data_IF_349456309531
#
_entry.id   IF_349456309531
#
_cell.length_a   1.000
_cell.length_b   1.000
_cell.length_c   1.000
_cell.angle_alpha   90.00
_cell.angle_beta   90.00
_cell.angle_gamma   90.00
#
_symmetry.space_group_name_H-M   'P 1'
#
loop_
_entity.id
_entity.type
_entity.pdbx_description
1 polymer ?
#
# COMPACT_ATOMS: atom_id res chain seq x y z
N UNK A 1 11.78 -18.08 -6.33
CA UNK A 1 11.74 -16.55 -6.53
C UNK A 1 10.58 -16.53 -7.76
N UNK A 2 9.69 -15.74 -6.90
CA UNK A 2 7.89 -15.97 -8.01
C UNK A 2 8.32 -13.76 -8.24
N UNK A 3 9.03 -13.34 -9.11
CA UNK A 3 8.95 -12.03 -9.68
C UNK A 3 7.82 -12.21 -10.54
N UNK A 4 6.78 -12.24 -9.81
CA UNK A 4 5.59 -11.72 -10.36
C UNK A 4 5.51 -9.82 -10.85
N UNK A 5 6.32 -9.70 -11.78
CA UNK A 5 5.92 -8.76 -12.17
C UNK A 5 4.42 -8.73 -13.21
N UNK A 6 3.35 -8.65 -12.40
CA UNK A 6 2.12 -8.03 -13.07
C UNK A 6 2.41 -6.46 -13.29
N UNK A 7 2.43 -5.77 -14.03
CA UNK A 7 2.25 -4.42 -14.82
C UNK A 7 0.90 -3.53 -13.65
N UNK A 8 1.21 -3.55 -12.58
CA UNK A 8 0.68 -1.86 -11.92
C UNK A 8 -0.46 -1.95 -11.66
N UNK A 9 -1.25 -3.42 -11.05
CA UNK A 9 -2.24 -3.60 -10.39
C UNK A 9 -2.63 -4.49 -9.61
N UNK A 10 -2.03 -4.42 -8.42
CA UNK A 10 -2.42 -5.27 -7.64
C UNK A 10 -3.75 -5.39 -6.98
N UNK A 11 -4.97 -6.04 -7.43
CA UNK A 11 -6.26 -5.48 -6.82
C UNK A 11 -6.43 -6.62 -5.74
N UNK A 12 -7.08 -6.56 -4.19
CA UNK A 12 -7.58 -7.29 -2.83
C UNK A 12 -8.96 -6.83 -2.39
N UNK A 13 -9.82 -7.86 -2.42
CA UNK A 13 -11.28 -7.69 -1.90
C UNK A 13 -11.19 -7.85 -0.80
N UNK A 14 -11.71 -7.38 0.02
CA UNK A 14 -12.16 -7.85 1.77
C UNK A 14 -13.58 -7.30 1.28
N UNK A 15 -14.29 -9.11 2.07
CA UNK A 15 -15.52 -8.86 2.85
C UNK A 15 -15.82 -8.87 4.02
N UNK A 16 -16.82 -8.02 4.79
CA UNK A 16 -16.44 -8.26 6.13
C UNK A 16 -17.60 -9.29 6.38
N UNK A 17 -17.62 -10.13 7.42
CA UNK A 17 -18.55 -11.15 7.84
C UNK A 17 -19.55 -10.85 8.37
N UNK A 18 -19.58 -10.09 8.95
CA UNK A 18 -20.93 -9.40 9.92
C UNK A 18 -21.94 -9.09 8.35
N UNK A 19 -21.40 -8.22 7.40
CA UNK A 19 -21.95 -7.26 6.67
C UNK A 19 -21.81 -8.12 5.32
N UNK A 20 -22.14 -9.07 3.97
CA UNK A 20 -21.32 -9.59 2.98
C UNK A 20 -21.62 -8.72 1.71
N UNK A 21 -22.51 -7.62 2.28
CA UNK A 21 -22.82 -6.58 0.99
C UNK A 21 -21.78 -5.36 0.96
N UNK A 22 -20.61 -4.95 2.50
CA UNK A 22 -19.89 -4.45 2.47
C UNK A 22 -18.76 -4.93 1.79
N UNK A 23 -18.60 -4.53 0.71
CA UNK A 23 -17.16 -4.92 0.14
C UNK A 23 -16.12 -4.22 0.19
N UNK A 24 -14.52 -4.32 0.07
CA UNK A 24 -13.67 -2.82 0.06
C UNK A 24 -12.85 -3.40 -1.23
N UNK A 25 -12.44 -2.72 -1.84
CA UNK A 25 -11.46 -3.13 -3.21
C UNK A 25 -10.19 -1.95 -3.03
N UNK A 26 -9.14 -2.75 -2.77
CA UNK A 26 -7.61 -2.28 -2.46
C UNK A 26 -7.22 -2.32 -3.95
N UNK A 27 -6.88 -1.20 -4.40
CA UNK A 27 -5.95 -1.02 -6.00
C UNK A 27 -4.58 -0.57 -5.49
N UNK A 28 -3.93 -0.36 -6.15
CA UNK A 28 -2.40 0.34 -6.54
C UNK A 28 -1.44 -1.11 -6.47
N UNK A 29 -0.29 -0.07 -5.77
CA UNK A 29 1.64 -0.85 -5.52
C UNK A 29 1.33 -0.79 -4.01
N UNK A 30 1.65 -1.71 -3.76
CA UNK A 30 1.66 -2.20 -2.08
C UNK A 30 2.78 -2.06 -1.83
N UNK A 31 4.09 -2.30 -2.42
CA UNK A 31 5.13 -2.04 -1.74
C UNK A 31 5.69 -0.89 -1.99
N UNK A 32 4.68 -0.09 -3.23
CA UNK A 32 5.61 1.30 -3.24
C UNK A 32 4.47 2.52 -2.40
N UNK A 33 3.41 1.97 -1.28
CA UNK A 33 2.70 2.42 -0.28
C UNK A 33 1.83 3.69 -1.52
N UNK A 34 1.35 3.18 -2.48
CA UNK A 34 0.83 3.87 -3.47
C UNK A 34 -0.52 2.84 -3.76
N UNK A 35 -1.68 3.18 -2.79
CA UNK A 35 -2.94 2.18 -2.37
C UNK A 35 -4.11 2.93 -2.37
N UNK A 36 -4.89 2.55 -2.87
CA UNK A 36 -6.37 3.41 -3.25
C UNK A 36 -7.38 2.43 -2.15
N UNK A 37 -8.03 2.33 -0.97
CA UNK A 37 -9.05 1.71 -0.94
C UNK A 37 -10.39 2.45 -0.97
N UNK A 38 -11.71 1.35 -1.65
CA UNK A 38 -12.61 1.36 -2.02
C UNK A 38 -13.33 0.93 -1.49
N UNK A 39 -14.41 1.67 -1.03
CA UNK A 39 -16.12 0.85 -0.58
C UNK A 39 -16.66 0.51 -1.94
N UNK A 40 -16.91 -0.69 -2.35
CA UNK A 40 -17.88 -1.03 -3.15
C UNK A 40 -18.93 -2.24 -3.36
N UNK A 41 -19.89 -0.79 -2.80
CA UNK A 41 -21.67 -1.19 -2.55
C UNK A 41 -21.76 -2.18 -3.03
N UNK A 42 -22.76 -3.43 -2.98
CA UNK A 42 -23.24 -4.20 -4.02
C UNK A 42 -24.30 -3.72 -4.81
N UNK A 43 -25.15 -2.73 -4.70
CA UNK A 43 -26.11 -2.03 -5.47
C UNK A 43 -25.04 -0.65 -6.05
N UNK A 44 -25.55 -0.86 -8.12
CA UNK A 44 -24.69 0.00 -8.70
C UNK A 44 -24.73 0.55 -8.80
N UNK A 45 -24.15 1.72 -7.65
CA UNK A 45 -23.64 3.05 -7.77
C UNK A 45 -22.14 2.83 -7.60
N UNK A 46 -21.64 3.76 -7.83
CA UNK A 46 -19.89 3.80 -8.00
C UNK A 46 -19.04 4.00 -6.60
N UNK A 47 -18.16 2.95 -7.37
CA UNK A 47 -17.34 2.74 -5.63
C UNK A 47 -16.66 3.95 -5.32
N UNK A 48 -16.32 4.67 -4.00
CA UNK A 48 -15.96 5.72 -3.53
C UNK A 48 -14.85 5.43 -3.01
N UNK A 49 -13.78 6.17 -2.67
CA UNK A 49 -12.49 6.26 -2.37
C UNK A 49 -12.39 6.75 -1.06
N UNK A 50 -12.06 5.31 0.13
CA UNK A 50 -12.34 6.03 1.23
C UNK A 50 -10.99 5.90 2.38
N UNK A 51 -10.10 5.49 1.45
CA UNK A 51 -8.65 5.58 2.09
C UNK A 51 -7.64 5.75 1.13
N UNK A 52 -6.52 6.60 1.15
CA UNK A 52 -5.32 6.44 0.00
C UNK A 52 -3.90 6.55 0.74
N UNK A 53 -3.02 5.82 0.24
CA UNK A 53 -2.05 5.66 0.73
C UNK A 53 -0.96 6.54 -0.49
N UNK A 54 0.20 7.13 0.56
CA UNK A 54 1.13 7.73 -0.35
C UNK A 54 2.15 7.58 0.32
N UNK A 55 3.42 7.43 -0.41
CA UNK A 55 5.07 7.48 0.48
C UNK A 55 4.91 8.40 0.80
N UNK A 56 5.84 9.33 1.90
CA UNK A 56 5.91 10.26 2.31
C UNK A 56 7.24 10.95 1.87
N UNK A 57 7.32 12.29 1.14
CA UNK A 57 8.26 12.70 0.79
C UNK A 57 8.91 14.01 1.46
N UNK A 58 10.15 14.09 2.24
CA UNK A 58 10.18 15.46 2.62
C UNK A 58 10.55 16.67 1.91
N UNK A 59 9.42 17.54 2.24
CA UNK A 59 8.94 19.00 1.49
C UNK A 59 10.52 19.76 1.04
N UNK A 60 11.40 19.87 2.09
CA UNK A 60 12.59 20.29 1.71
C UNK A 60 13.63 20.21 0.51
N UNK A 61 13.89 18.76 0.94
CA UNK A 61 14.36 18.03 0.34
C UNK A 61 14.55 16.96 -0.89
N UNK A 62 13.21 16.68 -0.75
CA UNK A 62 12.04 15.79 -2.29
C UNK A 62 12.66 14.80 -1.89
N UNK A 63 13.74 14.34 -0.70
CA UNK A 63 13.86 12.83 -0.71
C UNK A 63 12.23 11.88 0.38
N UNK A 64 12.38 10.79 -0.64
CA UNK A 64 11.25 10.12 0.25
C UNK A 64 11.85 9.37 1.56
N UNK A 65 10.90 9.34 2.42
CA UNK A 65 11.46 9.05 3.67
C UNK A 65 11.15 7.78 3.75
N UNK A 66 11.77 6.84 4.95
CA UNK A 66 11.49 5.66 4.83
C UNK A 66 9.97 4.59 4.68
N UNK A 67 10.20 3.46 4.64
CA UNK A 67 9.06 3.02 3.39
C UNK A 67 8.37 3.00 4.99
N UNK A 68 8.30 2.97 6.22
CA UNK A 68 7.30 3.26 7.44
C UNK A 68 6.48 4.31 7.36
N UNK A 69 7.12 5.53 6.88
CA UNK A 69 6.91 6.45 6.96
C UNK A 69 5.82 7.04 5.75
N UNK A 70 4.35 7.47 5.73
CA UNK A 70 3.67 7.46 4.93
C UNK A 70 2.35 7.99 5.51
N UNK A 71 2.17 8.95 4.36
CA UNK A 71 0.46 9.29 4.33
C UNK A 71 -0.51 8.51 3.76
N UNK A 72 -1.48 8.84 5.23
CA UNK A 72 -2.97 8.00 5.16
C UNK A 72 -3.58 9.24 4.74
N UNK A 73 -4.22 9.11 4.15
CA UNK A 73 -5.39 10.20 3.76
C UNK A 73 -6.94 9.54 3.85
N UNK A 74 -7.79 9.93 5.09
CA UNK A 74 -9.11 8.68 5.46
C UNK A 74 -9.97 9.94 4.81
N UNK A 75 -11.17 9.39 4.37
CA UNK A 75 -12.56 9.90 3.91
C UNK A 75 -13.33 10.20 5.61
N UNK A 76 -13.81 11.47 5.86
CA UNK A 76 -14.11 11.40 7.25
C UNK A 76 -14.90 10.38 7.27
N UNK A 77 -15.26 10.21 8.47
CA UNK A 77 -15.97 8.85 9.01
C UNK A 77 -15.53 7.47 8.52
N UNK A 78 -14.77 6.96 7.91
CA UNK A 78 -13.74 6.26 7.78
C UNK A 78 -13.11 5.92 9.37
N UNK A 79 -13.05 4.34 9.05
CA UNK A 79 -11.98 4.40 10.26
C UNK A 79 -10.67 3.83 10.69
N UNK A 80 -9.58 4.62 10.64
CA UNK A 80 -8.33 4.48 10.80
C UNK A 80 -7.66 3.52 11.26
N UNK A 81 -8.32 3.42 12.56
CA UNK A 81 -7.91 1.45 13.25
C UNK A 81 -8.03 0.16 12.18
N UNK A 82 -9.15 -0.01 11.35
CA UNK A 82 -9.67 -0.58 10.15
C UNK A 82 -8.64 -0.55 9.58
N UNK A 83 -8.43 0.82 8.29
CA UNK A 83 -7.46 0.95 7.30
C UNK A 83 -5.99 0.72 7.59
N UNK A 84 -6.01 1.24 8.75
CA UNK A 84 -4.33 0.88 8.93
C UNK A 84 -4.00 -0.80 9.57
N UNK A 85 -4.93 -1.69 9.81
CA UNK A 85 -4.83 -3.14 9.74
C UNK A 85 -5.14 -3.60 8.65
N UNK A 86 -5.45 -3.21 7.60
CA UNK A 86 -5.50 -3.46 6.11
C UNK A 86 -4.47 -3.46 5.63
N UNK A 87 -3.65 -2.00 5.98
CA UNK A 87 -2.04 -1.71 5.79
C UNK A 87 -1.03 -2.85 5.90
N UNK A 88 -1.21 -3.35 7.24
CA UNK A 88 -0.11 -4.14 7.95
C UNK A 88 -0.49 -5.44 7.54
N UNK A 89 -1.57 -5.66 7.00
CA UNK A 89 -2.00 -7.18 6.12
C UNK A 89 -1.60 -7.58 4.99
N UNK A 90 -1.25 -6.32 3.95
CA UNK A 90 -1.23 -5.97 2.94
C UNK A 90 0.47 -5.59 3.21
N UNK A 91 1.02 -4.97 3.89
CA UNK A 91 2.93 -4.98 4.20
C UNK A 91 3.14 -6.30 4.41
N UNK A 92 2.66 -7.36 5.35
CA UNK A 92 2.62 -8.68 5.57
C UNK A 92 2.77 -9.30 4.57
N UNK A 93 1.83 -9.28 3.37
CA UNK A 93 1.43 -10.43 2.29
C UNK A 93 2.74 -9.86 0.79
N UNK A 94 2.87 -8.18 0.89
CA UNK A 94 3.40 -7.92 -0.43
C UNK A 94 4.50 -6.99 0.15
N UNK A 95 4.91 -6.63 1.41
CA UNK A 95 5.83 -6.09 1.74
C UNK A 95 7.49 -6.65 1.89
N UNK A 96 7.72 -7.95 1.05
CA UNK A 96 9.13 -8.72 1.34
C UNK A 96 9.56 -7.82 0.00
N UNK A 97 10.24 -7.16 -0.49
CA UNK A 97 11.37 -6.98 -1.19
C UNK A 97 12.92 -6.56 0.22
N UNK A 98 13.27 -8.15 0.31
CA UNK A 98 14.78 -7.84 1.70
C UNK A 98 15.42 -6.75 1.24
N UNK A 99 15.65 -6.47 2.06
CA UNK A 99 17.12 -5.07 2.37
C UNK A 99 17.95 -5.34 1.23
N UNK A 100 17.84 -4.26 0.31
CA UNK A 100 18.86 -3.85 -0.40
C UNK A 100 19.76 -2.37 0.21
N UNK A 101 19.60 -2.60 1.67
CA UNK A 101 20.62 -2.28 2.18
C UNK A 101 21.97 -2.90 2.49
N UNK A 102 22.40 -3.75 0.81
CA UNK A 102 23.60 -3.81 1.04
C UNK A 102 24.20 -3.10 0.31
N UNK A 103 24.68 -1.79 1.15
CA UNK A 103 25.42 -0.41 0.54
C UNK A 103 26.71 -1.22 0.94
N UNK A 104 27.08 -2.57 0.18
CA UNK A 104 28.87 -3.19 0.02
C UNK A 104 29.16 -2.41 -1.12
N UNK A 105 29.30 -1.10 -1.19
CA UNK A 105 30.76 -0.89 -2.54
C UNK A 105 31.73 -0.92 -1.48
N UNK A 106 32.67 -1.52 -1.65
CA UNK A 106 34.32 -1.19 -1.77
C UNK A 106 34.75 -1.03 -2.58
N UNK A 107 34.76 0.13 -3.55
CA UNK A 107 36.17 0.06 -4.50
C UNK A 107 37.26 -0.28 -4.17
N UNK A 108 37.90 -0.58 -5.28
CA UNK A 108 39.52 -0.73 -5.03
C UNK A 108 40.13 -2.17 -4.51
N UNK A 109 40.82 -2.86 -5.43
CA UNK A 109 42.09 -3.40 -5.13
C UNK A 109 42.58 -3.62 -6.87
N UNK A 110 43.62 -2.47 -7.63
CA UNK A 110 44.59 -3.38 -8.34
C UNK A 110 44.74 -4.61 -8.25
N UNK A 111 45.19 -5.07 -8.86
CA UNK A 111 46.07 -6.03 -9.79
C UNK A 111 46.38 -6.78 -11.08
#
# INVERSE_FOLDING_TARGET
MFRSSIIGRSSVLVQLHRDPTEEYQIEGSYSQRCCKIYNSPSDHSARQCVAEIKRKVDPATNVMLGKDVFWLSLQPGFDGAFAMGLILILDQMFGDDYDDDLGLTPSDSSS
#
